data_IF_284350580346
#
_entry.id   IF_284350580346
#
_cell.length_a   1.000
_cell.length_b   1.000
_cell.length_c   1.000
_cell.angle_alpha   90.00
_cell.angle_beta   90.00
_cell.angle_gamma   90.00
#
_symmetry.space_group_name_H-M   'P 1'
#
loop_
_entity.id
_entity.type
_entity.pdbx_description
1 polymer ?
#
# COMPACT_ATOMS: atom_id res chain seq x y z
N UNK A 1 16.56 -23.08 24.05
CA UNK A 1 15.42 -22.28 23.09
C UNK A 1 14.56 -22.04 23.93
N UNK A 2 14.09 -21.14 24.60
CA UNK A 2 12.75 -20.89 26.01
C UNK A 2 11.67 -20.54 25.43
N UNK A 3 11.18 -20.95 25.49
CA UNK A 3 9.13 -20.70 25.12
C UNK A 3 9.27 -18.92 25.39
N UNK A 4 8.50 -18.09 25.09
CA UNK A 4 8.23 -16.67 25.28
C UNK A 4 7.29 -16.86 26.44
N UNK A 5 7.12 -16.04 27.66
CA UNK A 5 6.31 -15.90 29.24
C UNK A 5 4.95 -15.20 28.28
N UNK A 6 3.71 -16.00 28.35
CA UNK A 6 2.66 -15.23 28.43
C UNK A 6 2.64 -13.93 27.84
N UNK A 7 3.21 -13.70 29.28
CA UNK A 7 3.16 -11.57 29.25
C UNK A 7 3.96 -11.10 27.60
N UNK A 8 5.13 -11.73 27.82
CA UNK A 8 5.90 -11.35 26.28
C UNK A 8 5.13 -11.43 25.10
N UNK A 9 4.52 -13.13 24.94
CA UNK A 9 3.40 -12.96 23.97
C UNK A 9 2.21 -11.89 23.67
N UNK A 10 1.87 -10.91 24.60
CA UNK A 10 0.63 -10.21 24.70
C UNK A 10 1.41 -8.88 24.64
N UNK A 11 2.47 -8.86 24.74
CA UNK A 11 3.49 -7.59 24.10
C UNK A 11 4.03 -7.17 22.66
N UNK A 12 4.33 -8.65 21.77
CA UNK A 12 4.25 -8.77 20.50
C UNK A 12 2.84 -8.63 19.54
N UNK A 13 1.83 -8.43 20.71
CA UNK A 13 0.54 -8.50 19.70
C UNK A 13 0.25 -7.28 18.89
N UNK A 14 -0.33 -7.23 17.60
CA UNK A 14 -0.20 -6.11 17.06
C UNK A 14 -1.45 -5.26 16.87
N UNK A 15 -2.26 -5.77 17.93
CA UNK A 15 -3.70 -5.91 17.92
C UNK A 15 -3.46 -5.09 19.67
N UNK A 16 -4.24 -3.96 19.63
CA UNK A 16 -4.33 -3.14 20.53
C UNK A 16 -5.24 -3.83 21.85
N UNK A 17 -4.81 -4.33 23.02
CA UNK A 17 -4.99 -4.69 24.33
C UNK A 17 -5.32 -4.02 25.21
N UNK A 18 -6.36 -3.96 26.04
CA UNK A 18 -6.46 -3.10 27.52
C UNK A 18 -7.30 -4.40 28.19
N UNK A 19 -7.00 -4.26 29.44
CA UNK A 19 -8.10 -4.42 31.00
C UNK A 19 -8.97 -3.54 31.65
N UNK A 20 -9.85 -3.95 31.68
CA UNK A 20 -10.84 -2.48 32.01
C UNK A 20 -11.33 -3.31 33.54
N UNK A 21 -11.32 -2.47 34.65
CA UNK A 21 -11.88 -3.27 36.24
C UNK A 21 -13.51 -2.76 36.06
N UNK A 22 -13.59 -2.89 37.22
CA UNK A 22 -15.01 -3.17 37.16
C UNK A 22 -15.47 -1.74 37.65
N UNK A 23 -14.18 -0.63 37.93
CA UNK A 23 -14.61 0.87 38.38
C UNK A 23 -14.67 1.43 36.67
N UNK A 24 -14.84 0.79 35.84
CA UNK A 24 -14.65 0.88 34.74
C UNK A 24 -13.04 1.95 33.84
N UNK A 25 -12.36 1.86 34.82
CA UNK A 25 -11.22 2.10 34.56
C UNK A 25 -9.50 1.21 34.42
N UNK A 26 -8.84 1.36 33.12
CA UNK A 26 -7.72 0.30 32.77
C UNK A 26 -7.28 0.00 33.80
N UNK A 27 -6.66 -1.49 33.62
CA UNK A 27 -6.28 -2.00 34.83
C UNK A 27 -4.78 -1.95 33.80
N UNK A 28 -4.82 -2.52 32.68
CA UNK A 28 -3.05 -2.83 32.37
C UNK A 28 -3.84 -2.24 30.48
N UNK A 29 -3.11 -1.89 29.44
CA UNK A 29 -2.97 -1.81 28.50
C UNK A 29 -1.63 -2.58 27.80
N UNK A 30 -1.66 -3.39 26.52
CA UNK A 30 0.00 -3.28 25.81
C UNK A 30 0.59 -2.57 25.23
N UNK A 31 1.88 -3.07 24.95
CA UNK A 31 2.26 -1.68 24.35
C UNK A 31 1.47 -1.20 22.72
N UNK A 32 0.90 -2.05 21.82
CA UNK A 32 0.14 -1.84 20.92
C UNK A 32 -0.73 -0.92 21.08
N UNK A 33 -1.42 -1.25 21.65
CA UNK A 33 -2.69 0.31 22.22
C UNK A 33 -2.19 1.26 23.25
N UNK A 34 -0.88 1.46 23.40
CA UNK A 34 -0.12 2.54 23.95
C UNK A 34 -0.03 3.51 22.47
N UNK A 35 0.54 2.79 21.88
CA UNK A 35 0.85 3.75 20.55
C UNK A 35 -0.16 4.16 19.52
N UNK A 36 -1.45 3.37 19.78
CA UNK A 36 -2.28 3.77 18.55
C UNK A 36 -2.49 4.65 19.43
N UNK A 37 -3.18 5.28 20.96
CA UNK A 37 -3.55 6.05 21.30
C UNK A 37 -2.64 6.93 21.60
N UNK A 38 -1.41 7.19 21.28
CA UNK A 38 -0.77 8.02 21.44
C UNK A 38 -0.35 8.10 23.38
N UNK A 39 0.04 7.29 23.97
CA UNK A 39 -0.40 7.49 25.41
C UNK A 39 0.18 6.39 26.03
N UNK A 40 1.20 6.87 27.19
CA UNK A 40 2.07 5.84 27.68
C UNK A 40 1.23 4.75 28.27
N UNK A 41 1.59 3.51 28.15
CA UNK A 41 1.06 2.65 28.98
C UNK A 41 1.03 2.65 30.60
N UNK A 42 1.60 3.15 31.39
CA UNK A 42 1.82 3.81 32.79
C UNK A 42 0.93 4.72 32.49
N UNK A 43 0.68 5.40 31.86
CA UNK A 43 -0.05 6.65 31.89
C UNK A 43 -1.90 6.83 31.81
N UNK A 44 -1.70 5.74 30.58
CA UNK A 44 -2.93 5.02 30.97
C UNK A 44 -3.82 4.42 32.10
N UNK A 45 -2.80 3.71 32.56
CA UNK A 45 -3.44 2.95 33.94
C UNK A 45 -4.49 3.61 35.16
N UNK A 46 -5.43 3.27 35.59
CA UNK A 46 -6.16 4.33 36.63
C UNK A 46 -6.74 5.20 35.75
N UNK A 47 -6.75 5.35 34.53
CA UNK A 47 -7.70 6.25 33.37
C UNK A 47 -8.80 5.71 33.11
N UNK A 48 -10.43 6.67 33.27
CA UNK A 48 -11.25 6.03 32.09
C UNK A 48 -11.22 5.44 30.88
N UNK A 49 -11.49 4.62 30.23
CA UNK A 49 -11.27 4.28 28.84
C UNK A 49 -11.85 4.80 27.83
N UNK A 50 -13.06 5.09 28.39
CA UNK A 50 -13.99 5.90 27.48
C UNK A 50 -13.46 7.44 27.09
N UNK A 51 -12.28 8.24 28.07
CA UNK A 51 -11.75 9.13 28.23
C UNK A 51 -10.82 8.94 27.44
N UNK A 52 -10.00 8.02 27.32
CA UNK A 52 -8.75 7.89 26.46
C UNK A 52 -8.90 7.66 24.78
N UNK A 53 -10.29 7.35 24.59
CA UNK A 53 -10.21 6.49 23.18
C UNK A 53 -11.19 8.27 22.79
N UNK A 54 -11.80 9.01 23.94
CA UNK A 54 -12.76 10.01 23.40
C UNK A 54 -14.49 10.00 22.69
N UNK A 55 -14.52 8.52 23.30
CA UNK A 55 -15.71 8.10 22.87
C UNK A 55 -16.29 8.05 24.10
N UNK A 56 -17.63 8.67 24.72
CA UNK A 56 -18.73 8.65 25.47
C UNK A 56 -19.17 7.68 25.58
N UNK A 57 -19.71 6.64 24.47
CA UNK A 57 -20.89 5.94 24.40
C UNK A 57 -20.08 4.61 25.02
N UNK A 58 -19.00 4.13 25.10
CA UNK A 58 -17.96 3.47 25.54
C UNK A 58 -18.73 3.06 27.07
N UNK A 59 -18.19 4.21 27.97
CA UNK A 59 -18.68 3.75 29.30
C UNK A 59 -19.74 3.13 29.48
N UNK A 60 -20.87 3.22 29.00
CA UNK A 60 -22.20 2.73 29.10
C UNK A 60 -22.16 1.57 28.66
N UNK A 61 -21.29 1.37 27.53
CA UNK A 61 -21.40 -0.08 27.09
C UNK A 61 -20.10 -0.95 27.55
N UNK A 62 -19.46 -0.62 28.49
CA UNK A 62 -18.77 -1.08 29.25
C UNK A 62 -19.29 -1.58 30.58
N UNK A 63 -20.37 -0.81 31.06
CA UNK A 63 -20.62 -0.73 32.23
C UNK A 63 -21.98 -2.01 31.90
N UNK A 64 -22.51 -1.64 30.67
CA UNK A 64 -23.52 -3.26 30.30
C UNK A 64 -22.65 -4.48 30.14
N UNK A 65 -21.97 -4.85 29.43
CA UNK A 65 -20.88 -5.89 29.17
C UNK A 65 -20.71 -6.35 30.76
N UNK A 66 -20.12 -5.33 31.58
CA UNK A 66 -19.64 -5.92 33.30
C UNK A 66 -21.25 -6.83 33.75
N UNK A 67 -22.26 -6.21 33.48
CA UNK A 67 -23.82 -6.03 34.10
C UNK A 67 -23.95 -7.15 34.03
N UNK A 68 -24.49 -7.36 31.98
CA UNK A 68 -25.00 -8.45 31.57
C UNK A 68 -24.01 -9.54 31.55
N UNK A 69 -22.78 -9.61 31.43
CA UNK A 69 -21.50 -10.53 31.31
C UNK A 69 -21.88 -11.37 30.08
N UNK A 70 -22.21 -10.48 28.91
CA UNK A 70 -22.23 -10.57 27.51
C UNK A 70 -21.23 -9.67 27.14
N UNK A 71 -20.51 -10.46 25.91
CA UNK A 71 -19.84 -9.80 25.24
C UNK A 71 -20.29 -8.54 24.26
N UNK A 72 -19.90 -7.62 23.57
CA UNK A 72 -19.91 -6.50 22.66
C UNK A 72 -19.20 -5.90 21.51
N UNK A 73 -19.37 -5.94 20.52
CA UNK A 73 -18.63 -5.44 19.31
C UNK A 73 -19.21 -4.21 18.88
N UNK A 74 -18.09 -3.10 18.45
CA UNK A 74 -18.30 -1.91 18.18
C UNK A 74 -17.60 -1.99 16.64
N UNK A 75 -18.44 -1.87 15.80
CA UNK A 75 -17.86 -1.65 14.43
C UNK A 75 -17.38 -0.56 13.81
N UNK A 76 -16.57 -0.17 13.04
CA UNK A 76 -16.06 1.15 11.96
C UNK A 76 -16.58 2.26 13.04
N UNK A 77 -15.58 2.42 14.56
CA UNK A 77 -16.19 3.43 15.29
C UNK A 77 -14.51 4.03 15.08
N UNK A 78 -14.95 5.74 15.35
CA UNK A 78 -13.74 6.66 15.09
C UNK A 78 -14.03 7.55 16.16
N UNK A 79 -12.40 7.13 16.86
CA UNK A 79 -12.16 7.47 18.49
C UNK A 79 -11.08 8.51 18.08
N UNK A 80 -10.80 9.48 18.97
CA UNK A 80 -9.72 10.43 19.01
C UNK A 80 -8.89 10.24 20.35
N UNK A 81 -7.65 10.02 19.31
CA UNK A 81 -6.45 10.01 20.47
C UNK A 81 -5.94 11.42 21.07
N UNK A 82 -5.26 10.84 22.24
CA UNK A 82 -4.54 12.09 23.10
C UNK A 82 -3.88 13.49 22.27
N UNK A 83 -3.20 12.75 21.33
CA UNK A 83 -2.65 13.96 20.33
C UNK A 83 -4.14 14.66 19.28
N UNK A 84 -5.09 13.84 19.62
CA UNK A 84 -5.93 14.88 18.70
C UNK A 84 -5.95 14.47 16.99
N UNK A 85 -5.32 12.80 17.04
CA UNK A 85 -5.56 11.57 15.52
C UNK A 85 -7.02 11.13 15.70
N UNK A 86 -7.74 11.14 14.53
CA UNK A 86 -8.53 9.75 15.06
C UNK A 86 -8.40 8.59 14.40
N UNK A 87 -8.94 7.44 15.28
CA UNK A 87 -8.37 6.26 14.58
C UNK A 87 -9.85 5.73 14.07
N UNK A 88 -9.86 5.18 13.26
CA UNK A 88 -10.98 4.13 13.18
C UNK A 88 -10.69 3.12 13.57
N UNK A 89 -11.60 2.16 14.32
CA UNK A 89 -10.86 0.64 14.56
C UNK A 89 -12.32 -0.11 14.96
N UNK A 90 -12.67 -1.63 15.06
CA UNK A 90 -13.05 -2.26 15.22
C UNK A 90 -13.12 -2.52 16.98
N UNK A 91 -14.16 -3.00 18.22
CA UNK A 91 -13.71 -3.11 19.62
C UNK A 91 -14.57 -4.09 19.48
N UNK A 92 -13.75 -4.78 20.43
CA UNK A 92 -14.96 -6.03 20.45
C UNK A 92 -14.73 -6.10 22.31
N UNK A 93 -15.24 -6.01 23.14
CA UNK A 93 -15.55 -6.52 24.41
C UNK A 93 -16.12 -7.13 25.43
N UNK A 94 -14.95 -8.16 25.85
CA UNK A 94 -15.02 -9.82 26.37
C UNK A 94 -15.20 -9.49 28.17
N UNK A 95 -16.66 -10.33 28.25
CA UNK A 95 -16.01 -10.46 30.18
C UNK A 95 -15.48 -11.28 30.24
N UNK A 96 -13.96 -11.12 31.44
CA UNK A 96 -13.32 -12.00 32.21
C UNK A 96 -12.94 -12.75 33.06
N UNK A 97 -14.85 -12.26 33.79
CA UNK A 97 -14.71 -12.82 34.94
C UNK A 97 -14.31 -11.66 36.22
N UNK A 98 -14.72 -11.38 37.73
CA UNK A 98 -14.63 -10.67 38.44
C UNK A 98 -15.00 -9.20 38.01
N UNK A 99 -15.82 -9.22 37.33
CA UNK A 99 -16.71 -7.72 36.74
C UNK A 99 -14.93 -7.13 35.65
N UNK A 100 -14.22 -8.06 35.57
CA UNK A 100 -13.12 -7.16 34.40
C UNK A 100 -14.23 -7.57 32.81
N UNK A 101 -13.53 -6.23 32.13
CA UNK A 101 -13.53 -7.01 30.31
C UNK A 101 -12.12 -6.48 29.87
N UNK A 102 -12.09 -7.66 29.10
CA UNK A 102 -10.67 -7.36 28.14
C UNK A 102 -11.36 -6.76 26.55
N UNK A 103 -10.93 -5.47 26.76
CA UNK A 103 -11.11 -4.66 25.14
C UNK A 103 -10.31 -5.01 24.06
N UNK A 104 -10.32 -5.25 22.80
CA UNK A 104 -9.89 -5.86 21.72
C UNK A 104 -9.64 -4.38 21.02
N UNK A 105 -8.93 -3.97 20.43
CA UNK A 105 -9.00 -2.80 19.77
C UNK A 105 -7.99 -3.20 18.47
N UNK A 106 -8.91 -3.51 17.03
CA UNK A 106 -8.39 -3.44 15.99
C UNK A 106 -8.64 -2.22 15.03
N UNK A 107 -7.55 -1.95 14.88
CA UNK A 107 -7.30 -0.81 14.15
C UNK A 107 -8.13 -1.03 12.53
N UNK A 108 -8.84 -0.57 12.40
CA UNK A 108 -9.18 -0.61 10.56
C UNK A 108 -8.18 -0.12 9.91
N UNK A 109 -7.48 -0.04 8.84
CA UNK A 109 -6.44 0.73 8.00
C UNK A 109 -7.64 2.27 7.87
N UNK A 110 -6.91 3.04 7.94
CA UNK A 110 -7.45 3.99 7.52
C UNK A 110 -8.13 4.44 6.53
N UNK A 111 -9.28 4.53 6.14
CA UNK A 111 -10.34 4.95 5.08
C UNK A 111 -9.09 5.46 4.17
N UNK A 112 -8.39 5.06 2.72
CA UNK A 112 -7.72 5.59 2.00
C UNK A 112 -7.88 6.37 1.55
N UNK A 113 -9.09 7.13 1.56
CA UNK A 113 -9.27 8.33 0.65
C UNK A 113 -8.33 9.60 1.03
N UNK A 114 -7.41 9.20 2.25
CA UNK A 114 -6.17 10.24 2.60
C UNK A 114 -4.70 10.28 2.37
N UNK A 115 -4.45 9.23 1.23
CA UNK A 115 -2.89 9.59 1.22
C UNK A 115 -2.13 9.54 2.20
N UNK A 116 -1.02 7.98 2.53
CA UNK A 116 0.18 7.88 2.61
C UNK A 116 -0.34 6.07 2.98
N UNK A 117 0.07 5.29 2.42
CA UNK A 117 0.15 3.61 2.77
C UNK A 117 1.29 3.77 3.92
N UNK A 118 1.00 3.11 4.60
CA UNK A 118 2.56 3.26 5.34
C UNK A 118 4.01 2.94 4.48
N UNK A 119 4.01 1.96 3.62
CA UNK A 119 4.82 1.37 2.75
C UNK A 119 5.54 2.66 1.31
N UNK A 120 4.15 3.95 1.31
CA UNK A 120 4.61 4.94 0.39
C UNK A 120 5.38 5.80 1.53
N UNK A 121 5.01 6.47 2.81
CA UNK A 121 5.32 6.90 3.73
C UNK A 121 7.14 6.37 4.06
N UNK A 122 7.31 5.31 4.14
CA UNK A 122 8.45 4.79 4.63
C UNK A 122 9.49 4.63 3.20
N UNK A 123 8.94 4.46 2.09
CA UNK A 123 10.04 4.21 0.62
C UNK A 123 10.00 5.96 0.57
N UNK A 124 9.49 7.07 0.70
CA UNK A 124 9.79 8.58 0.55
C UNK A 124 10.61 8.53 1.83
N UNK A 125 10.81 8.40 3.18
CA UNK A 125 11.92 8.43 3.86
C UNK A 125 12.77 7.99 4.12
N UNK A 126 12.93 6.76 3.18
CA UNK A 126 14.06 5.82 2.59
C UNK A 126 15.02 6.28 1.60
N UNK A 127 13.85 7.20 0.50
CA UNK A 127 14.32 7.61 -0.84
C UNK A 127 14.99 9.06 -0.69
N UNK A 128 14.65 9.89 0.46
CA UNK A 128 15.14 10.90 1.02
C UNK A 128 16.64 10.65 1.66
N UNK A 129 16.77 9.43 2.94
CA UNK A 129 17.94 9.17 3.16
C UNK A 129 19.15 8.78 2.42
N UNK A 130 18.10 7.73 1.06
CA UNK A 130 19.20 7.10 0.19
C UNK A 130 19.95 8.28 -0.93
N UNK A 131 19.28 9.35 -0.97
CA UNK A 131 19.26 10.38 -2.13
C UNK A 131 20.34 11.67 -1.54
N UNK A 132 20.67 11.33 -0.24
CA UNK A 132 21.52 12.35 0.38
C UNK A 132 23.24 11.88 0.44
N UNK A 133 23.37 10.24 0.81
CA UNK A 133 24.57 9.79 0.20
C UNK A 133 25.19 9.75 -1.02
N UNK A 134 23.78 9.17 -2.57
CA UNK A 134 24.12 9.24 -3.59
C UNK A 134 24.93 10.75 -3.79
N UNK A 135 24.11 11.82 -3.74
CA UNK A 135 24.97 13.02 -3.94
C UNK A 135 26.15 13.60 -3.43
N UNK A 136 26.61 12.81 -2.24
CA UNK A 136 27.91 12.93 -1.64
C UNK A 136 28.45 11.99 -2.71
N UNK A 137 28.50 11.07 -3.24
CA UNK A 137 29.27 10.05 -3.76
C UNK A 137 29.48 10.01 -5.21
N UNK A 138 28.52 11.24 -5.73
CA UNK A 138 28.40 11.67 -6.87
C UNK A 138 29.81 12.82 -7.03
N UNK A 139 29.34 13.96 -6.15
CA UNK A 139 29.84 14.79 -6.25
C UNK A 139 31.33 14.74 -6.03
N UNK A 140 31.62 13.55 -4.75
CA UNK A 140 33.60 12.62 -4.98
C UNK A 140 34.04 12.23 -6.19
N UNK A 141 33.12 11.55 -6.38
CA UNK A 141 33.71 10.88 -8.03
C UNK A 141 33.63 12.16 -8.94
N UNK A 142 32.86 13.55 -9.12
CA UNK A 142 33.05 14.20 -10.08
C UNK A 142 34.57 15.01 -9.92
N UNK A 143 34.73 15.27 -8.13
CA UNK A 143 36.06 15.84 -8.24
C UNK A 143 37.10 14.78 -8.32
N UNK A 144 37.39 13.74 -8.32
CA UNK A 144 38.36 12.33 -8.96
C UNK A 144 38.21 12.76 -10.23
N UNK A 145 37.00 12.40 -10.80
CA UNK A 145 37.49 12.58 -12.22
C UNK A 145 38.02 13.65 -12.75
N UNK A 146 38.17 14.61 -12.03
CA UNK A 146 38.51 16.50 -12.46
C UNK A 146 40.43 16.71 -12.09
N UNK A 147 40.14 15.18 -11.08
CA UNK A 147 42.21 15.61 -10.44
C UNK A 147 42.75 14.79 -10.97
N UNK A 148 42.22 13.54 -11.60
CA UNK A 148 43.16 11.98 -11.97
C UNK A 148 43.21 12.34 -13.19
N UNK A 149 44.72 12.51 -13.42
CA UNK A 149 45.42 12.30 -14.81
C UNK A 149 44.99 11.09 -15.70
N UNK A 150 45.59 9.83 -14.60
CA UNK A 150 45.13 8.43 -15.41
C UNK A 150 43.93 8.73 -15.81
N UNK A 151 44.17 7.77 -17.41
CA UNK A 151 42.85 7.66 -18.24
C UNK A 151 41.85 6.62 -17.49
N UNK A 152 42.14 5.28 -16.77
CA UNK A 152 41.45 4.16 -16.32
C UNK A 152 40.94 4.64 -14.96
N UNK A 153 41.80 5.20 -14.46
CA UNK A 153 41.20 5.84 -12.98
C UNK A 153 39.52 7.24 -13.38
N UNK A 154 39.81 8.05 -14.30
CA UNK A 154 38.85 8.64 -14.65
C UNK A 154 37.68 8.01 -15.85
N UNK A 155 37.98 6.90 -16.29
CA UNK A 155 37.05 5.91 -16.35
C UNK A 155 35.97 5.10 -15.49
N UNK A 156 36.87 4.55 -14.14
CA UNK A 156 36.16 4.40 -13.37
C UNK A 156 35.26 5.02 -12.17
N UNK A 157 35.87 6.57 -12.26
CA UNK A 157 35.07 7.91 -11.50
C UNK A 157 33.62 8.32 -12.78
N UNK A 158 33.67 7.98 -13.56
CA UNK A 158 32.83 8.05 -14.57
C UNK A 158 31.70 7.05 -14.50
N UNK A 159 32.03 5.81 -14.23
CA UNK A 159 31.10 4.62 -13.98
C UNK A 159 30.38 5.05 -12.28
N UNK A 160 31.18 5.21 -11.66
CA UNK A 160 30.37 5.59 -10.42
C UNK A 160 29.21 6.69 -10.21
N UNK A 161 29.75 7.82 -11.00
CA UNK A 161 28.60 9.14 -11.07
C UNK A 161 27.57 8.26 -12.11
N UNK A 162 27.56 7.19 -13.00
CA UNK A 162 26.51 6.97 -13.54
C UNK A 162 26.08 5.91 -13.00
N UNK A 163 26.60 5.19 -12.03
CA UNK A 163 25.59 4.49 -11.40
C UNK A 163 25.05 5.26 -9.76
N UNK A 164 25.61 5.93 -9.57
CA UNK A 164 25.11 7.10 -8.66
C UNK A 164 24.10 7.80 -9.24
N UNK A 165 23.98 8.22 -10.11
CA UNK A 165 22.75 8.69 -11.16
C UNK A 165 21.44 8.07 -11.41
N UNK A 166 22.12 6.65 -11.42
CA UNK A 166 20.94 5.66 -12.04
C UNK A 166 20.26 5.46 -10.26
N UNK A 167 21.02 5.10 -9.44
CA UNK A 167 20.32 5.19 -7.65
C UNK A 167 19.70 6.30 -7.28
N UNK A 168 19.69 7.30 -7.79
CA UNK A 168 19.14 8.47 -7.37
C UNK A 168 18.05 8.70 -8.34
N UNK A 169 17.77 8.11 -9.96
CA UNK A 169 17.10 8.28 -10.48
C UNK A 169 15.78 7.25 -10.25
N UNK A 170 15.81 5.95 -9.47
CA UNK A 170 15.22 4.96 -8.86
C UNK A 170 14.69 5.87 -7.78
N UNK A 171 15.27 6.17 -6.64
CA UNK A 171 14.95 6.99 -5.73
C UNK A 171 13.81 8.21 -5.91
N UNK A 172 14.56 8.96 -6.70
CA UNK A 172 13.31 10.05 -7.55
C UNK A 172 11.73 9.21 -8.31
N UNK A 173 12.04 8.22 -8.48
CA UNK A 173 11.09 7.60 -8.96
C UNK A 173 9.73 6.59 -7.73
N UNK A 174 10.76 6.72 -6.75
CA UNK A 174 9.90 6.47 -5.57
C UNK A 174 8.97 7.81 -4.74
N UNK A 175 9.97 8.68 -4.97
CA UNK A 175 9.15 10.00 -4.67
C UNK A 175 8.55 10.80 -5.16
N UNK A 176 8.27 10.92 -6.74
CA UNK A 176 7.44 10.97 -7.45
C UNK A 176 6.17 10.61 -7.25
N UNK A 177 5.59 9.35 -6.55
CA UNK A 177 4.28 8.82 -6.06
C UNK A 177 3.72 9.52 -4.79
N UNK A 178 4.29 10.99 -4.12
CA UNK A 178 4.16 11.25 -2.92
C UNK A 178 3.27 12.68 -3.10
N UNK A 179 2.89 12.48 -3.97
CA UNK A 179 1.40 14.16 -4.53
C UNK A 179 0.56 13.78 -4.02
N UNK A 180 -0.14 15.05 -3.82
CA UNK A 180 -1.73 14.59 -3.03
C UNK A 180 -2.27 14.16 -4.50
N UNK A 181 -3.03 13.20 -4.40
CA UNK A 181 -4.16 12.11 -5.45
C UNK A 181 -4.66 13.53 -5.75
N UNK A 182 -4.78 13.95 -7.11
CA UNK A 182 -5.99 14.30 -8.47
C UNK A 182 -7.30 13.16 -8.13
N UNK A 183 -8.01 13.34 -7.50
CA UNK A 183 -9.25 12.28 -7.91
C UNK A 183 -10.12 12.82 -7.87
N UNK A 184 -10.75 12.33 -9.54
CA UNK A 184 -11.67 12.94 -10.65
C UNK A 184 -12.45 11.75 -11.34
N UNK A 185 -13.46 12.16 -11.71
CA UNK A 185 -13.86 11.09 -13.01
C UNK A 185 -12.83 10.95 -14.12
N UNK A 186 -12.65 9.56 -14.26
CA UNK A 186 -11.62 9.05 -15.13
C UNK A 186 -12.42 8.32 -16.19
N UNK A 187 -12.53 8.84 -17.59
CA UNK A 187 -12.73 7.75 -18.64
C UNK A 187 -11.30 7.11 -19.03
N UNK A 188 -11.82 5.90 -18.64
CA UNK A 188 -10.60 4.65 -18.68
C UNK A 188 -10.40 4.29 -20.33
N UNK A 189 -11.31 4.86 -21.36
CA UNK A 189 -10.59 4.62 -22.36
C UNK A 189 -9.98 5.61 -23.42
N UNK A 190 -10.11 6.87 -23.31
CA UNK A 190 -9.33 7.92 -23.16
C UNK A 190 -7.90 7.57 -22.48
N UNK A 191 -7.74 7.22 -21.42
CA UNK A 191 -6.83 7.04 -20.49
C UNK A 191 -6.16 5.68 -21.28
N UNK A 192 -6.44 5.04 -21.89
CA UNK A 192 -5.71 3.88 -22.72
C UNK A 192 -5.17 4.19 -23.79
N UNK A 193 -5.97 5.21 -24.63
CA UNK A 193 -4.99 6.18 -25.84
C UNK A 193 -4.21 6.20 -25.87
N UNK A 194 -4.00 7.45 -24.71
CA UNK A 194 -3.08 8.11 -24.25
C UNK A 194 -2.07 6.89 -23.65
N UNK A 195 -2.12 6.16 -23.23
CA UNK A 195 -1.00 4.99 -23.07
C UNK A 195 -0.33 4.37 -24.30
N UNK A 196 -1.27 3.96 -25.75
CA UNK A 196 -1.06 3.79 -26.43
C UNK A 196 0.05 4.19 -27.11
N UNK A 197 -0.67 5.49 -27.21
CA UNK A 197 0.25 6.96 -27.68
C UNK A 197 1.71 7.36 -27.03
N UNK A 198 1.75 7.21 -26.03
CA UNK A 198 3.09 6.96 -24.84
C UNK A 198 4.24 5.29 -25.61
N UNK A 199 3.33 4.73 -25.45
CA UNK A 199 4.34 3.16 -26.15
C UNK A 199 4.80 3.42 -27.15
N UNK A 200 3.71 3.64 -28.16
CA UNK A 200 3.70 3.07 -29.83
C UNK A 200 4.91 4.08 -30.21
N UNK A 201 5.76 5.40 -29.12
CA UNK A 201 6.32 6.15 -29.27
C UNK A 201 7.95 5.79 -28.91
N UNK A 202 8.10 4.57 -28.31
CA UNK A 202 9.40 3.26 -28.06
C UNK A 202 9.77 2.54 -29.33
N UNK A 203 11.23 3.22 -29.29
CA UNK A 203 11.74 2.55 -30.29
C UNK A 203 11.44 0.80 -30.68
N UNK A 204 11.29 0.21 -29.50
CA UNK A 204 10.97 -1.44 -29.72
C UNK A 204 9.17 -1.81 -29.12
N UNK A 205 8.36 -0.99 -29.49
CA UNK A 205 6.99 -1.02 -29.22
C UNK A 205 6.55 -2.62 -29.38
N UNK A 206 5.94 -3.21 -28.31
CA UNK A 206 5.17 -4.51 -28.58
C UNK A 206 3.40 -3.61 -29.36
N UNK A 207 3.48 -4.75 -30.54
CA UNK A 207 1.50 -4.09 -31.42
C UNK A 207 1.02 -3.99 -30.21
N UNK A 208 0.41 -3.05 -30.08
CA UNK A 208 -1.22 -2.88 -29.13
C UNK A 208 -2.47 -3.40 -30.02
N UNK A 209 -3.46 -4.18 -29.29
CA UNK A 209 -4.41 -4.65 -29.61
C UNK A 209 -5.61 -3.71 -28.96
N UNK A 210 -6.63 -3.65 -29.10
CA UNK A 210 -8.05 -3.62 -28.23
C UNK A 210 -9.11 -4.34 -28.22
N UNK A 211 -9.72 -4.79 -26.85
CA UNK A 211 -10.59 -5.79 -26.85
C UNK A 211 -11.55 -4.84 -25.47
N UNK A 212 -12.08 -3.41 -25.68
CA UNK A 212 -13.05 -2.75 -25.32
C UNK A 212 -14.37 -2.81 -24.92
N UNK A 213 -15.05 -2.74 -24.07
CA UNK A 213 -16.41 -2.39 -23.18
C UNK A 213 -16.78 -0.81 -23.73
N UNK A 214 -17.23 -0.57 -24.76
CA UNK A 214 -17.44 0.43 -25.42
C UNK A 214 -18.94 1.49 -23.90
N UNK A 215 -19.60 0.36 -23.04
CA UNK A 215 -20.26 0.84 -22.73
C UNK A 215 -20.15 1.02 -21.05
N UNK A 216 -18.60 1.08 -20.88
CA UNK A 216 -18.40 1.81 -19.60
C UNK A 216 -18.22 2.92 -19.18
N UNK A 217 -18.77 3.21 -17.84
CA UNK A 217 -19.11 4.71 -17.17
C UNK A 217 -17.68 4.77 -16.53
N UNK A 218 -17.55 5.94 -16.53
CA UNK A 218 -15.60 6.61 -16.03
C UNK A 218 -16.27 6.30 -14.16
N UNK A 219 -14.29 6.21 -14.14
CA UNK A 219 -14.14 5.90 -12.62
C UNK A 219 -13.95 6.65 -11.87
N UNK A 220 -13.78 6.79 -10.22
CA UNK A 220 -13.39 7.66 -9.62
C UNK A 220 -11.47 7.43 -9.38
N UNK A 221 -11.18 8.15 -9.78
CA UNK A 221 -9.65 7.80 -9.41
C UNK A 221 -8.83 9.17 -10.19
N UNK A 222 -7.61 9.02 -9.62
CA UNK A 222 -6.19 9.91 -10.38
C UNK A 222 -5.87 9.52 -11.21
N UNK A 223 -6.38 10.18 -12.49
CA UNK A 223 -5.87 10.06 -14.03
C UNK A 223 -4.25 9.61 -13.96
N UNK A 224 -3.54 10.49 -13.63
CA UNK A 224 -2.05 10.51 -13.77
C UNK A 224 -1.37 9.07 -12.70
N UNK A 225 -2.02 9.10 -11.78
CA UNK A 225 -1.55 7.43 -11.29
C UNK A 225 -1.98 6.15 -11.46
N UNK A 226 -3.60 6.09 -12.28
CA UNK A 226 -3.73 4.47 -13.26
C UNK A 226 -2.92 4.57 -14.26
N UNK A 227 -2.87 6.15 -15.21
CA UNK A 227 -1.96 6.16 -16.25
C UNK A 227 -0.50 4.82 -16.24
N UNK A 228 0.23 5.27 -14.97
CA UNK A 228 1.25 4.64 -14.36
C UNK A 228 0.98 3.54 -14.08
N UNK A 229 0.57 3.44 -13.90
CA UNK A 229 -0.22 1.31 -13.45
C UNK A 229 0.44 0.94 -14.95
N UNK A 230 -0.86 1.68 -15.73
CA UNK A 230 -1.05 0.62 -17.09
C UNK A 230 0.55 1.17 -17.49
N UNK A 231 1.27 2.00 -17.86
CA UNK A 231 2.15 2.32 -18.37
C UNK A 231 3.73 1.21 -17.59
N UNK A 232 3.03 1.24 -16.04
CA UNK A 232 4.29 -0.02 -15.84
C UNK A 232 4.38 -1.47 -16.52
N UNK A 233 2.79 -1.87 -16.70
CA UNK A 233 2.58 -2.86 -17.12
C UNK A 233 2.63 -3.29 -18.07
N UNK A 234 2.89 -2.33 -18.65
CA UNK A 234 3.31 -2.37 -20.59
C UNK A 234 4.50 -2.47 -20.77
N UNK A 235 5.13 -1.44 -20.12
CA UNK A 235 7.02 -1.52 -20.38
C UNK A 235 7.19 -3.23 -19.93
N UNK A 236 6.86 -3.62 -18.68
CA UNK A 236 7.23 -4.98 -18.04
C UNK A 236 6.99 -6.23 -19.18
N UNK A 237 5.84 -6.21 -19.96
CA UNK A 237 5.43 -6.40 -21.19
C UNK A 237 6.23 -6.84 -22.46
N UNK A 238 6.91 -5.18 -22.99
CA UNK A 238 7.71 -5.29 -23.79
C UNK A 238 9.19 -5.66 -23.60
N UNK A 239 9.24 -4.99 -22.02
CA UNK A 239 10.91 -5.36 -21.48
C UNK A 239 10.87 -7.59 -21.00
N UNK A 240 9.92 -7.89 -20.99
CA UNK A 240 9.66 -9.51 -20.83
C UNK A 240 9.66 -10.21 -22.33
N UNK A 241 10.22 -9.16 -23.13
CA UNK A 241 10.05 -9.48 -24.88
C UNK A 241 8.92 -9.86 -25.62
N UNK A 242 7.82 -9.45 -24.90
CA UNK A 242 6.38 -9.50 -25.43
C UNK A 242 6.14 -8.93 -26.95
N UNK A 243 6.01 -9.53 -28.30
CA UNK A 243 5.40 -8.92 -29.86
C UNK A 243 4.47 -7.99 -29.72
N UNK A 244 3.12 -8.53 -28.86
CA UNK A 244 2.13 -8.61 -28.98
C UNK A 244 1.20 -8.00 -27.81
N UNK A 245 0.59 -6.89 -27.26
CA UNK A 245 -0.12 -6.84 -25.82
C UNK A 245 -1.93 -6.24 -26.29
N UNK A 246 -2.71 -6.89 -25.46
CA UNK A 246 -3.76 -7.05 -25.76
C UNK A 246 -4.33 -6.07 -24.37
N UNK A 247 -5.23 -5.23 -24.93
CA UNK A 247 -5.55 -4.12 -23.48
C UNK A 247 -7.24 -4.51 -23.79
N UNK A 248 -7.78 -5.13 -23.20
CA UNK A 248 -8.98 -5.34 -22.07
C UNK A 248 -9.91 -4.37 -21.45
N UNK A 249 -10.54 -4.15 -21.56
CA UNK A 249 -11.54 -3.36 -20.39
C UNK A 249 -13.19 -4.41 -20.54
N UNK A 250 -13.40 -4.77 -19.33
CA UNK A 250 -14.87 -5.19 -18.97
C UNK A 250 -15.36 -5.14 -17.28
N UNK A 251 -16.77 -5.12 -17.15
CA UNK A 251 -17.46 -5.13 -16.00
C UNK A 251 -17.37 -6.28 -15.33
N UNK A 252 -17.33 -6.34 -14.00
CA UNK A 252 -16.64 -7.28 -13.20
C UNK A 252 -17.71 -7.35 -11.78
N UNK A 253 -19.01 -8.54 -12.12
CA UNK A 253 -19.89 -8.20 -11.42
C UNK A 253 -19.50 -9.05 -9.57
N UNK A 254 -20.12 -8.82 -8.92
CA UNK A 254 -19.68 -9.20 -7.35
C UNK A 254 -17.87 -9.54 -7.45
N UNK A 255 -17.36 -8.64 -7.72
CA UNK A 255 -15.80 -8.93 -7.27
C UNK A 255 -15.46 -8.04 -6.02
N UNK A 256 -14.47 -9.23 -5.41
CA UNK A 256 -13.88 -9.38 -4.76
C UNK A 256 -12.77 -8.43 -4.51
N UNK A 257 -12.39 -7.01 -3.67
CA UNK A 257 -11.81 -6.47 -3.65
C UNK A 257 -11.05 -6.27 -1.92
N UNK A 258 -9.89 -6.95 -1.57
CA UNK A 258 -9.65 -7.01 -0.56
C UNK A 258 -10.50 -8.05 0.09
N UNK A 259 -11.26 -7.17 1.15
CA UNK A 259 -12.39 -8.02 2.17
C UNK A 259 -12.99 -8.04 2.03
N UNK A 260 -13.29 -6.10 1.04
CA UNK A 260 -14.59 -5.88 0.27
C UNK A 260 -15.49 -6.75 -0.97
N UNK A 261 -16.72 -6.81 -1.05
CA UNK A 261 -17.12 -7.39 -2.57
C UNK A 261 -18.27 -5.90 -2.96
N UNK A 262 -17.77 -5.78 -3.66
CA UNK A 262 -18.75 -4.43 -4.61
C UNK A 262 -19.54 -5.32 -5.31
N UNK A 263 -19.90 -4.26 -6.09
CA UNK A 263 -21.46 -5.03 -6.73
C UNK A 263 -20.90 -5.10 -8.28
N UNK A 264 -19.84 -3.94 -8.70
CA UNK A 264 -19.56 -3.66 -9.91
C UNK A 264 -17.64 -3.37 -9.98
N UNK A 265 -17.35 -3.49 -10.67
CA UNK A 265 -15.98 -2.96 -10.66
C UNK A 265 -15.74 -3.54 -12.44
N UNK A 266 -15.25 -2.01 -12.46
CA UNK A 266 -14.19 -2.12 -14.15
C UNK A 266 -13.17 -2.70 -13.75
N UNK A 267 -12.45 -3.97 -14.69
CA UNK A 267 -11.43 -4.30 -15.08
C UNK A 267 -11.06 -4.25 -16.31
N UNK A 268 -9.93 -3.67 -16.26
CA UNK A 268 -8.78 -3.56 -17.06
C UNK A 268 -7.47 -4.79 -17.51
N UNK A 269 -7.42 -5.31 -18.49
CA UNK A 269 -6.67 -6.43 -18.32
C UNK A 269 -5.71 -5.98 -19.34
N UNK A 270 -4.42 -6.04 -19.19
CA UNK A 270 -2.86 -6.42 -20.05
C UNK A 270 -2.35 -7.15 -19.63
N UNK A 271 -2.58 -8.08 -21.34
CA UNK A 271 -2.37 -9.38 -22.05
C UNK A 271 -0.63 -9.21 -22.60
N UNK A 272 -0.65 -10.49 -22.51
CA UNK A 272 0.64 -10.26 -23.47
C UNK A 272 1.38 -11.62 -23.71
N UNK A 273 2.02 -11.66 -24.48
CA UNK A 273 2.33 -13.06 -25.36
C UNK A 273 3.40 -13.30 -25.04
N UNK A 274 4.53 -12.64 -23.79
CA UNK A 274 5.77 -12.86 -23.42
C UNK A 274 5.91 -14.27 -22.61
N UNK A 275 7.13 -14.92 -22.05
CA UNK A 275 7.49 -16.13 -21.70
C UNK A 275 6.83 -16.40 -20.23
N UNK A 276 5.96 -15.42 -19.84
CA UNK A 276 5.51 -15.17 -18.38
C UNK A 276 6.00 -15.36 -17.70
N UNK A 277 5.92 -15.36 -15.95
CA UNK A 277 6.33 -15.24 -15.06
C UNK A 277 7.13 -16.49 -14.29
N UNK A 278 8.41 -16.16 -14.19
CA UNK A 278 9.28 -17.69 -13.58
C UNK A 278 8.43 -17.78 -12.44
N UNK A 279 8.92 -19.14 -12.21
CA UNK A 279 7.72 -19.91 -10.73
C UNK A 279 8.17 -19.04 -9.37
N UNK A 280 9.69 -19.34 -9.37
CA UNK A 280 10.18 -18.61 -8.50
C UNK A 280 9.95 -16.88 -7.91
N UNK A 281 9.13 -16.51 -8.66
CA UNK A 281 8.62 -14.62 -8.78
C UNK A 281 7.16 -14.77 -8.33
N UNK A 282 6.30 -15.83 -8.44
CA UNK A 282 5.01 -15.78 -8.45
C UNK A 282 4.35 -15.30 -6.93
N UNK A 283 4.83 -16.05 -5.97
CA UNK A 283 4.45 -15.59 -4.54
C UNK A 283 5.19 -14.48 -4.19
N UNK A 284 6.14 -14.07 -4.74
CA UNK A 284 7.18 -12.42 -4.06
C UNK A 284 6.91 -11.26 -5.42
N UNK A 285 6.22 -11.97 -6.71
CA UNK A 285 5.87 -10.93 -7.42
C UNK A 285 5.63 -9.06 -7.09
N UNK A 286 4.67 -9.45 -6.19
CA UNK A 286 4.71 -7.69 -5.73
C UNK A 286 5.41 -6.99 -4.83
N UNK A 287 6.04 -7.78 -4.38
CA UNK A 287 7.01 -7.52 -3.40
C UNK A 287 7.94 -6.21 -3.59
N UNK A 288 7.89 -5.45 -2.94
CA UNK A 288 9.57 -4.35 -3.46
C UNK A 288 10.83 -5.32 -3.37
N UNK A 289 11.45 -4.45 -4.33
CA UNK A 289 12.39 -4.41 -4.76
C UNK A 289 13.11 -6.40 -5.62
N UNK A 290 12.07 -6.91 -5.76
CA UNK A 290 11.82 -7.99 -6.41
C UNK A 290 12.18 -7.89 -8.04
N UNK A 291 13.08 -8.34 -8.82
CA UNK A 291 13.05 -8.32 -10.01
C UNK A 291 13.64 -10.13 -10.80
N UNK A 292 13.31 -10.20 -11.88
CA UNK A 292 13.59 -11.34 -12.75
C UNK A 292 14.49 -10.71 -13.57
N UNK A 293 15.03 -9.79 -13.64
CA UNK A 293 15.92 -9.02 -14.24
C UNK A 293 17.19 -8.18 -14.11
N UNK A 294 18.47 -8.21 -14.02
CA UNK A 294 19.98 -7.49 -13.86
C UNK A 294 19.53 -5.99 -13.38
N UNK A 295 18.72 -5.38 -14.78
CA UNK A 295 18.52 -4.27 -14.63
C UNK A 295 17.31 -3.69 -14.46
N UNK A 296 16.11 -4.39 -13.84
CA UNK A 296 14.38 -4.34 -13.24
C UNK A 296 15.23 -3.93 -11.61
N UNK A 297 14.39 -2.87 -11.37
CA UNK A 297 14.10 -2.11 -10.41
C UNK A 297 13.22 -3.08 -9.08
N UNK A 298 12.69 -3.65 -9.55
CA UNK A 298 11.91 -4.26 -9.02
C UNK A 298 10.55 -3.69 -7.83
N UNK A 299 10.71 -2.51 -8.51
CA UNK A 299 9.27 -1.35 -7.81
C UNK A 299 8.10 -1.11 -8.89
N UNK A 300 8.13 -1.24 -9.60
CA UNK A 300 7.19 -1.23 -10.51
C UNK A 300 5.97 -1.72 -10.23
N UNK A 301 6.17 -2.91 -10.09
CA UNK A 301 4.27 -3.90 -10.12
C UNK A 301 4.06 -3.23 -8.23
N UNK A 302 5.02 -3.29 -7.55
CA UNK A 302 4.55 -3.41 -5.58
C UNK A 302 4.07 -2.03 -5.63
N UNK A 303 4.41 -0.86 -6.56
CA UNK A 303 4.03 0.33 -6.46
C UNK A 303 2.77 0.40 -7.66
N UNK A 304 2.25 -0.20 -8.49
CA UNK A 304 1.27 -0.49 -9.20
C UNK A 304 0.05 -1.01 -8.50
N UNK A 305 0.16 -2.24 -7.50
CA UNK A 305 -0.57 -2.59 -6.99
C UNK A 305 -0.58 -1.60 -5.75
N UNK A 306 0.50 -0.75 -5.22
CA UNK A 306 -0.40 0.23 -3.85
C UNK A 306 -1.26 1.06 -4.55
N UNK A 307 -0.85 1.82 -6.18
CA UNK A 307 -1.61 2.62 -6.50
C UNK A 307 -3.28 1.89 -7.03
N UNK A 308 -3.28 0.71 -7.35
CA UNK A 308 -4.42 -0.16 -6.94
C UNK A 308 -5.15 0.30 -5.92
N UNK A 309 -4.51 -0.48 -4.94
CA UNK A 309 -5.53 -0.43 -3.43
C UNK A 309 -6.01 1.02 -2.93
N UNK A 310 -4.78 2.19 -3.37
CA UNK A 310 -5.06 3.45 -3.14
C UNK A 310 -6.50 3.98 -4.12
N UNK A 311 -6.78 3.31 -4.51
CA UNK A 311 -8.07 3.18 -5.57
C UNK A 311 -8.93 2.48 -5.19
N UNK A 312 -9.14 2.07 -3.90
CA UNK A 312 -9.85 1.08 -3.41
C UNK A 312 -10.17 -0.38 -4.51
N UNK A 313 -9.40 -0.45 -5.47
CA UNK A 313 -9.09 -1.70 -6.56
C UNK A 313 -8.24 -2.75 -5.87
N UNK A 314 -7.69 -3.76 -6.82
CA UNK A 314 -7.05 -4.64 -6.82
C UNK A 314 -5.92 -5.09 -8.15
N UNK A 315 -4.81 -5.24 -7.94
CA UNK A 315 -4.33 -5.68 -9.10
C UNK A 315 -3.32 -7.10 -8.89
N UNK A 316 -4.18 -7.75 -9.92
CA UNK A 316 -3.79 -9.60 -10.01
C UNK A 316 -2.95 -9.77 -11.37
N UNK A 317 -2.88 -11.35 -10.76
CA UNK A 317 -1.78 -11.96 -12.59
C UNK A 317 -2.63 -12.86 -12.84
N UNK A 318 -2.46 -13.52 -13.69
CA UNK A 318 -2.54 -15.12 -14.37
C UNK A 318 -1.62 -14.88 -15.27
N UNK A 319 -0.33 -15.87 -15.40
CA UNK A 319 0.55 -15.95 -16.34
C UNK A 319 1.11 -17.49 -16.26
N UNK A 320 1.00 -17.77 -17.86
CA UNK A 320 1.68 -18.89 -18.66
C UNK A 320 2.28 -18.42 -19.21
N UNK A 321 3.71 -19.33 -20.13
CA UNK A 321 4.48 -19.39 -21.08
C UNK A 321 3.37 -18.97 -22.30
N UNK A 322 3.49 -17.26 -22.75
CA UNK A 322 2.86 -16.85 -24.18
C UNK A 322 1.32 -16.13 -23.68
N UNK A 323 1.21 -16.42 -22.53
CA UNK A 323 -0.50 -15.71 -22.15
C UNK A 323 -0.37 -15.28 -20.46
N UNK A 324 0.26 -14.10 -20.55
CA UNK A 324 0.60 -13.01 -19.30
C UNK A 324 -0.63 -12.50 -18.91
N UNK A 325 -1.59 -12.04 -18.33
CA UNK A 325 -2.58 -11.16 -18.12
C UNK A 325 -2.71 -10.69 -16.50
N UNK A 326 -2.35 -9.20 -17.00
CA UNK A 326 -2.46 -8.23 -15.01
C UNK A 326 -3.38 -7.65 -15.30
N UNK A 327 -4.68 -7.99 -14.43
CA UNK A 327 -5.53 -7.19 -14.39
C UNK A 327 -5.77 -6.45 -13.45
N UNK A 328 -6.04 -5.26 -13.77
CA UNK A 328 -6.25 -3.83 -12.71
C UNK A 328 -7.78 -3.71 -12.76
N UNK A 329 -8.69 -3.91 -11.04
CA UNK A 329 -9.45 -3.32 -10.78
C UNK A 329 -10.03 -2.38 -9.80
N UNK A 330 -11.00 -1.74 -11.11
CA UNK A 330 -11.34 -0.57 -9.75
C UNK A 330 -12.41 -0.28 -9.61
N UNK A 331 -13.26 -0.10 -8.25
CA UNK A 331 -14.66 -0.55 -7.73
C UNK A 331 -15.59 0.93 -8.71
N UNK A 332 -16.77 0.26 -9.25
CA UNK A 332 -17.55 1.35 -10.06
C UNK A 332 -18.35 2.37 -9.22
N UNK A 333 -18.70 1.77 -7.43
CA UNK A 333 -19.45 2.23 -6.74
C UNK A 333 -19.26 4.04 -6.55
N UNK A 334 -20.14 4.40 -6.95
CA UNK A 334 -20.26 6.24 -6.90
C UNK A 334 -20.06 5.96 -5.08
N UNK A 335 -19.47 6.51 -4.17
CA UNK A 335 -19.54 6.70 -2.96
C UNK A 335 -20.49 7.93 -2.79
N UNK A 336 -21.95 7.47 -2.55
CA UNK A 336 -22.99 8.35 -2.08
C UNK A 336 -22.63 8.92 -0.89
N UNK A 337 -22.32 10.28 -1.00
CA UNK A 337 -22.50 10.91 0.21
C UNK A 337 -23.67 11.02 0.76
#
# INVERSE_FOLDING_TARGET
MHAPDQAELLTLLGTGLAVVGADLRVAWINPALGEMLDVGPRTAVGQPLGQLLREPSLASQLARTTAEGRGFNLRDATFGTARGRDITADLALQPIGDGRVLVEVHPLAPDLSASDTPLSATLRGFAHEVKNPLAGLRGAAQLLQRRVADDDLRQLAAMVIAEADRLAALADGLLRHGGAARIGPVNIHELLERLEGLVSAEAEAPRVRHDYDPSLPDVIGDNDRLLQVLLNLTRNAGEAGARSITLRTRIEHGARLGERTVRAALRVDVMDDGPGVADELRDVLFLPLVSGRPDGTGLGLALSREIALEHGGDLRYVSRPGDTVFSLYLPMERTHE
#
